data_IF_865362793176
#
_entry.id   IF_865362793176
#
_cell.length_a   1.000
_cell.length_b   1.000
_cell.length_c   1.000
_cell.angle_alpha   90.00
_cell.angle_beta   90.00
_cell.angle_gamma   90.00
#
_symmetry.space_group_name_H-M   'P 1'
#
loop_
_entity.id
_entity.type
_entity.pdbx_description
1 polymer ?
#
# COMPACT_ATOMS: atom_id res chain seq x y z
N UNK A 1 9.89 -14.38 -11.29
CA UNK A 1 8.34 -13.85 -11.39
C UNK A 1 8.39 -12.39 -12.06
N UNK A 2 8.55 -11.28 -12.20
CA UNK A 2 8.26 -10.30 -12.93
C UNK A 2 9.22 -10.42 -14.37
N UNK A 3 9.82 -11.31 -14.36
CA UNK A 3 10.04 -11.79 -15.95
C UNK A 3 8.83 -12.47 -16.48
N UNK A 4 7.77 -13.05 -15.87
CA UNK A 4 6.80 -13.70 -16.42
C UNK A 4 5.31 -13.43 -16.17
N UNK A 5 5.60 -12.32 -15.39
CA UNK A 5 4.09 -11.10 -15.24
C UNK A 5 4.48 -9.95 -15.17
N UNK A 6 3.78 -8.98 -15.56
CA UNK A 6 3.78 -7.31 -16.06
C UNK A 6 4.34 -6.57 -14.60
N UNK A 7 3.39 -6.64 -13.74
CA UNK A 7 3.65 -6.28 -12.98
C UNK A 7 3.24 -6.94 -11.45
N UNK A 8 3.36 -6.80 -10.06
CA UNK A 8 3.20 -7.41 -9.01
C UNK A 8 2.64 -6.13 -8.23
N UNK A 9 1.31 -6.68 -7.56
CA UNK A 9 0.57 -5.89 -6.87
C UNK A 9 -0.01 -6.49 -5.09
N UNK A 10 0.92 -5.77 -4.43
CA UNK A 10 0.39 -6.28 -3.34
C UNK A 10 0.05 -4.83 -1.80
N UNK A 11 -0.44 -5.58 -0.78
CA UNK A 11 -0.68 -4.68 0.51
C UNK A 11 0.71 -3.85 0.81
N UNK A 12 0.90 -2.76 1.17
CA UNK A 12 2.20 -1.71 1.66
C UNK A 12 2.18 -2.32 2.98
N UNK A 13 1.36 -2.49 3.82
CA UNK A 13 0.90 -3.44 5.17
C UNK A 13 0.03 -4.24 5.43
N UNK A 14 0.68 -4.97 6.20
CA UNK A 14 -0.33 -6.24 6.65
C UNK A 14 -2.05 -5.92 8.06
N UNK A 15 -1.98 -4.96 8.33
CA UNK A 15 -3.45 -4.46 8.66
C UNK A 15 -3.35 -2.85 8.67
N UNK A 16 -4.81 -2.61 8.52
CA UNK A 16 -5.54 -1.34 8.78
C UNK A 16 -5.73 -0.73 10.09
N UNK A 17 -5.31 -1.61 11.02
CA UNK A 17 -6.10 -1.74 12.59
C UNK A 17 -4.87 -0.66 13.78
N UNK A 18 -4.35 -0.22 12.98
CA UNK A 18 -3.52 0.21 14.35
C UNK A 18 -4.40 1.76 14.30
N UNK A 19 -4.36 1.79 16.35
CA UNK A 19 -5.23 2.73 16.65
C UNK A 19 -4.02 3.98 16.91
N UNK A 20 -4.49 5.33 16.62
CA UNK A 20 -4.07 6.19 16.26
C UNK A 20 -3.11 6.94 17.94
N UNK A 21 -4.00 6.35 19.39
CA UNK A 21 -3.65 6.39 20.77
C UNK A 21 -2.63 5.58 21.17
N UNK A 22 -2.09 4.42 20.35
CA UNK A 22 -1.35 3.16 20.02
C UNK A 22 0.39 3.49 20.11
N UNK A 23 0.54 2.94 21.60
CA UNK A 23 2.29 3.31 21.61
C UNK A 23 3.49 2.45 20.97
N UNK A 24 4.17 3.15 20.54
CA UNK A 24 5.36 2.30 19.82
C UNK A 24 5.73 0.93 19.96
N UNK A 25 5.65 0.55 21.48
CA UNK A 25 5.43 -0.46 22.50
C UNK A 25 5.18 -1.36 22.42
N UNK A 26 3.78 -1.12 22.12
CA UNK A 26 2.17 -1.74 21.67
C UNK A 26 2.36 -2.86 20.65
N UNK A 27 2.15 -4.20 21.18
CA UNK A 27 2.35 -5.13 19.98
C UNK A 27 1.02 -5.12 19.24
N UNK A 28 1.04 -5.09 18.09
CA UNK A 28 0.26 -5.15 17.47
C UNK A 28 -0.14 -6.88 17.29
N UNK A 29 -1.94 -7.18 17.36
CA UNK A 29 -2.30 -7.74 16.81
C UNK A 29 -2.98 -8.51 15.68
N UNK A 30 -2.53 -9.47 14.46
CA UNK A 30 -2.99 -9.77 13.34
C UNK A 30 -3.54 -10.93 13.21
N UNK A 31 -4.33 -10.96 12.87
CA UNK A 31 -4.92 -12.51 12.86
C UNK A 31 -4.18 -14.11 13.98
N UNK A 32 -4.25 -14.01 15.31
CA UNK A 32 -4.19 -14.28 16.32
C UNK A 32 -2.43 -14.35 16.45
N UNK A 33 -1.29 -13.45 15.90
CA UNK A 33 -0.20 -13.20 15.96
C UNK A 33 -0.28 -12.00 16.53
N UNK A 34 1.07 -11.50 17.70
CA UNK A 34 1.69 -10.76 18.34
C UNK A 34 3.09 -10.10 17.22
N UNK A 35 2.81 -8.92 16.58
CA UNK A 35 3.78 -8.20 16.02
C UNK A 35 4.79 -7.40 16.67
N UNK A 36 5.87 -7.96 16.78
CA UNK A 36 6.88 -6.87 17.89
C UNK A 36 7.10 -5.55 17.71
N UNK A 37 6.95 -5.16 16.18
CA UNK A 37 7.30 -3.52 15.94
C UNK A 37 6.76 -2.95 14.84
N UNK A 38 6.51 -2.04 14.70
CA UNK A 38 5.59 -1.51 13.44
C UNK A 38 6.47 -1.61 12.34
N UNK A 39 7.94 -2.48 12.12
CA UNK A 39 8.60 -2.86 11.28
C UNK A 39 8.15 -4.18 10.58
N UNK A 40 7.43 -4.97 11.53
CA UNK A 40 6.69 -6.21 11.13
C UNK A 40 5.38 -6.20 10.16
N UNK A 41 4.44 -5.18 10.55
CA UNK A 41 3.30 -4.85 9.33
C UNK A 41 3.80 -4.44 8.05
N UNK A 42 5.07 -3.81 8.03
CA UNK A 42 5.42 -2.78 6.62
C UNK A 42 5.96 -3.91 5.57
N UNK A 43 5.13 -4.10 4.85
CA UNK A 43 5.64 -5.10 3.12
C UNK A 43 6.06 -4.47 2.84
N UNK A 44 6.47 -3.28 2.73
CA UNK A 44 7.58 -2.20 1.65
C UNK A 44 8.99 -2.90 1.55
N UNK A 45 9.62 -2.69 2.96
CA UNK A 45 10.44 -3.33 3.24
C UNK A 45 11.77 -4.34 2.29
N UNK A 46 11.19 -5.80 1.94
CA UNK A 46 11.77 -6.45 0.65
C UNK A 46 11.88 -5.91 -0.39
N UNK A 47 10.82 -4.77 -1.35
CA UNK A 47 11.36 -4.11 -2.27
C UNK A 47 12.30 -3.01 -2.02
N UNK A 48 12.71 -2.10 -1.22
CA UNK A 48 13.19 -1.36 -1.16
C UNK A 48 14.77 -1.92 -0.77
N UNK A 49 15.16 -3.33 0.26
CA UNK A 49 16.02 -4.13 0.05
C UNK A 49 16.65 -4.11 -1.22
N UNK A 50 15.55 -4.44 -2.21
CA UNK A 50 16.29 -5.04 -3.87
C UNK A 50 16.56 -3.32 -4.73
N UNK A 51 16.23 -1.92 -4.09
CA UNK A 51 16.73 -0.98 -4.46
C UNK A 51 16.41 -0.65 -6.15
N UNK A 52 15.99 -1.48 -7.02
CA UNK A 52 16.32 -1.34 -8.32
C UNK A 52 15.03 -1.43 -8.85
N UNK A 53 13.73 -1.90 -8.20
CA UNK A 53 12.39 -2.34 -8.63
C UNK A 53 11.71 -0.75 -8.24
N UNK A 54 11.39 -0.14 -9.57
CA UNK A 54 10.21 0.79 -9.53
C UNK A 54 8.51 0.61 -8.50
N UNK A 55 8.70 1.33 -7.69
CA UNK A 55 7.45 0.80 -6.85
C UNK A 55 6.46 2.39 -6.83
N UNK A 56 5.30 1.89 -6.90
CA UNK A 56 4.12 3.00 -6.61
C UNK A 56 3.35 2.70 -5.78
N UNK A 57 2.48 3.42 -5.03
CA UNK A 57 1.55 3.15 -4.22
C UNK A 57 0.32 4.23 -4.67
N UNK A 58 -0.41 3.13 -4.78
CA UNK A 58 -1.45 3.76 -5.03
C UNK A 58 -3.01 3.28 -4.29
N UNK A 59 -3.61 4.26 -4.33
CA UNK A 59 -5.49 4.48 -3.25
C UNK A 59 -5.95 3.06 -3.99
N UNK A 60 -6.70 2.08 -3.49
CA UNK A 60 -7.17 1.22 -3.56
C UNK A 60 -8.83 0.76 -2.97
N UNK A 61 -9.16 2.13 -2.40
CA UNK A 61 -10.30 1.51 -1.53
C UNK A 61 -10.24 2.48 -0.37
N UNK A 62 -11.79 2.01 0.51
CA UNK A 62 -11.94 2.13 1.69
C UNK A 62 -11.99 0.36 2.29
N UNK A 63 -11.19 0.03 3.50
CA UNK A 63 -11.14 -0.60 4.64
C UNK A 63 -12.56 -0.68 5.32
N UNK A 64 -12.98 -2.09 5.84
CA UNK A 64 -14.38 -2.15 6.29
C UNK A 64 -14.14 -1.45 7.58
N UNK A 65 -13.04 -0.75 8.22
CA UNK A 65 -13.47 0.17 9.37
C UNK A 65 -13.13 2.06 9.07
N UNK A 66 -13.71 1.96 7.47
CA UNK A 66 -13.49 3.19 7.08
C UNK A 66 -12.08 3.74 6.88
N UNK A 67 -11.07 3.36 7.10
CA UNK A 67 -10.04 4.17 6.57
C UNK A 67 -9.48 3.55 4.98
N UNK A 68 -9.06 4.62 4.11
CA UNK A 68 -8.31 4.43 3.21
C UNK A 68 -7.41 3.43 3.34
N UNK A 69 -7.24 2.71 2.41
CA UNK A 69 -6.05 1.76 2.19
C UNK A 69 -5.50 1.86 0.89
N UNK A 70 -4.29 1.63 0.32
CA UNK A 70 -3.23 1.36 -1.05
C UNK A 70 -3.35 0.43 -1.03
N UNK A 71 -2.60 -0.04 -2.33
CA UNK A 71 -1.76 -1.11 -2.84
C UNK A 71 -0.40 -0.50 -3.23
N UNK A 72 0.71 -1.11 -3.09
CA UNK A 72 2.42 -1.13 -4.18
C UNK A 72 1.60 -2.02 -5.31
N UNK A 73 1.82 -1.24 -6.46
CA UNK A 73 2.71 -1.72 -7.52
C UNK A 73 4.23 -1.79 -8.10
N UNK A 74 4.48 -2.91 -7.92
CA UNK A 74 6.09 -3.17 -8.14
C UNK A 74 6.26 -4.14 -9.93
N UNK A 75 7.01 -3.16 -10.61
CA UNK A 75 7.62 -3.74 -11.80
C UNK A 75 8.86 -4.21 -12.24
N UNK A 76 9.29 -4.51 -13.08
CA UNK A 76 10.67 -4.94 -13.35
C UNK A 76 12.02 -3.80 -13.31
N UNK A 77 12.67 -4.43 -12.63
CA UNK A 77 14.28 -2.60 -12.41
C UNK A 77 14.31 -1.99 -13.65
N UNK A 78 14.73 -0.47 -13.72
CA UNK A 78 14.22 0.72 -14.27
C UNK A 78 12.94 0.71 -15.25
N UNK A 79 11.78 -0.32 -15.07
CA UNK A 79 10.84 -0.38 -15.72
C UNK A 79 9.50 0.98 -15.82
N UNK A 80 9.84 2.52 -14.92
CA UNK A 80 9.25 3.05 -14.00
C UNK A 80 7.92 2.93 -15.16
N UNK A 81 7.92 3.30 -16.40
CA UNK A 81 6.39 3.60 -17.09
C UNK A 81 5.41 2.84 -16.29
N UNK A 82 6.29 1.53 -16.55
CA UNK A 82 5.36 0.35 -16.22
C UNK A 82 4.40 0.21 -14.51
N UNK A 83 4.83 0.97 -13.99
CA UNK A 83 4.07 1.71 -12.86
C UNK A 83 3.01 1.96 -12.72
N UNK A 84 3.38 3.28 -13.58
CA UNK A 84 2.23 4.28 -13.68
C UNK A 84 1.31 3.88 -14.34
N UNK A 85 1.20 3.25 -15.45
CA UNK A 85 0.53 2.49 -16.28
C UNK A 85 -0.66 1.82 -15.48
N UNK A 86 -0.20 0.97 -14.50
CA UNK A 86 -0.96 -0.16 -13.80
C UNK A 86 -1.75 0.75 -12.89
N UNK A 87 -0.99 1.83 -12.15
CA UNK A 87 -1.12 2.38 -11.25
C UNK A 87 -3.07 3.34 -11.63
N UNK A 88 -3.05 3.64 -12.99
CA UNK A 88 -3.52 4.84 -13.42
C UNK A 88 -5.05 3.80 -13.76
N UNK A 89 -4.54 2.16 -14.02
CA UNK A 89 -5.20 1.75 -14.64
C UNK A 89 -6.14 1.38 -13.18
N UNK A 90 -5.99 1.20 -12.11
CA UNK A 90 -6.05 0.81 -10.80
C UNK A 90 -6.94 2.29 -10.63
N UNK A 91 -6.35 3.33 -10.73
CA UNK A 91 -7.13 4.59 -10.00
C UNK A 91 -8.25 4.83 -11.18
N UNK A 92 -8.56 4.36 -12.15
CA UNK A 92 -9.23 4.31 -13.12
C UNK A 92 -10.99 3.14 -13.00
N UNK A 93 -10.12 2.49 -12.59
CA UNK A 93 -11.23 1.25 -11.75
C UNK A 93 -12.20 1.76 -10.06
N UNK A 94 -11.00 2.18 -9.78
CA UNK A 94 -11.26 2.43 -8.45
C UNK A 94 -10.98 4.06 -7.46
N UNK A 95 -11.78 5.01 -8.77
CA UNK A 95 -11.31 6.36 -7.91
C UNK A 95 -11.71 6.87 -6.69
N UNK A 96 -10.32 7.67 -6.56
CA UNK A 96 -11.00 7.43 -4.61
C UNK A 96 -11.07 9.12 -5.24
N UNK A 97 -10.45 10.29 -5.72
CA UNK A 97 -10.81 11.50 -5.86
C UNK A 97 -12.10 12.18 -6.13
N UNK A 98 -13.36 11.40 -6.82
CA UNK A 98 -14.30 11.75 -7.95
C UNK A 98 -15.26 12.22 -6.64
N UNK A 99 -15.52 11.81 -5.68
CA UNK A 99 -15.93 12.80 -4.30
C UNK A 99 -15.69 13.63 -3.91
N UNK A 100 -16.04 14.50 -3.61
CA UNK A 100 -16.05 16.15 -3.02
C UNK A 100 -15.47 16.06 -1.42
N UNK A 101 -16.35 14.75 -0.97
CA UNK A 101 -16.22 14.57 0.55
C UNK A 101 -14.81 13.50 1.33
N UNK A 102 -14.22 13.28 -0.34
CA UNK A 102 -12.59 13.00 -0.22
C UNK A 102 -11.75 13.11 -0.54
N UNK A 103 -11.47 14.51 -1.03
CA UNK A 103 -10.87 15.43 -1.19
C UNK A 103 -10.71 16.25 -0.22
N UNK A 104 -9.21 16.85 0.21
CA UNK A 104 -9.09 18.07 1.25
C UNK A 104 -9.31 19.37 1.38
N UNK A 105 -10.46 19.72 2.34
CA UNK A 105 -10.15 20.68 2.51
C UNK A 105 -9.62 21.85 2.22
N UNK A 106 -9.47 22.65 1.39
CA UNK A 106 -8.64 24.11 1.55
C UNK A 106 -8.90 24.46 2.67
N UNK A 107 -8.12 24.52 3.94
CA UNK A 107 -8.44 25.43 5.30
C UNK A 107 -7.59 26.76 4.85
#
# INVERSE_FOLDING_TARGET
>A
MLEEYYASICPPYVTHEIRADQKPWERIHVKGRDLDSDYDINMQAPFNMLSRLPVLSVSAGIARNGLPGGVQVVARSYDDARVFYVGRAIERALPWLDCAARRPMAG
#
